data_IF_599020262118
#
_entry.id   IF_599020262118
#
_cell.length_a   1.000
_cell.length_b   1.000
_cell.length_c   1.000
_cell.angle_alpha   90.00
_cell.angle_beta   90.00
_cell.angle_gamma   90.00
#
_symmetry.space_group_name_H-M   'P 1'
#
loop_
_entity.id
_entity.type
_entity.pdbx_description
1 polymer ?
#
# COMPACT_ATOMS: atom_id res chain seq x y z
N UNK A 1 -14.44 3.54 -4.33
CA UNK A 1 -13.78 3.85 -5.47
C UNK A 1 -12.44 2.76 -5.36
N UNK A 2 -11.77 2.51 -6.63
CA UNK A 2 -10.92 1.35 -7.00
C UNK A 2 -10.14 1.58 -8.07
N UNK A 3 -8.42 1.50 -7.63
CA UNK A 3 -7.51 1.66 -8.22
C UNK A 3 -6.39 0.36 -8.41
N UNK A 4 -6.10 0.13 -9.50
CA UNK A 4 -4.89 -1.08 -9.73
C UNK A 4 -3.73 -0.75 -10.63
N UNK A 5 -2.43 -1.18 -9.60
CA UNK A 5 -1.51 -0.90 -10.48
C UNK A 5 -0.32 -2.50 -10.43
N UNK A 6 0.39 -2.72 -10.80
CA UNK A 6 1.36 -3.52 -10.98
C UNK A 6 3.31 -3.15 -10.26
N UNK A 7 3.17 -3.98 -9.66
CA UNK A 7 4.73 -4.17 -9.55
C UNK A 7 5.47 -5.71 -9.58
N UNK A 8 6.36 -5.82 -9.11
CA UNK A 8 7.00 -7.56 -8.56
C UNK A 8 7.57 -7.86 -7.75
N UNK A 9 7.97 -8.90 -6.88
CA UNK A 9 8.90 -9.44 -6.22
C UNK A 9 10.06 -9.17 -6.29
N UNK A 10 11.21 -9.86 -5.29
CA UNK A 10 12.33 -9.78 -5.59
C UNK A 10 12.99 -10.92 -4.40
N UNK A 11 14.15 -11.38 -4.89
CA UNK A 11 14.94 -12.25 -4.17
C UNK A 11 15.67 -11.95 -2.56
N UNK A 12 15.31 -10.49 -2.18
CA UNK A 12 15.47 -10.09 -1.09
C UNK A 12 14.76 -9.45 -0.53
N UNK A 13 13.71 -10.04 -0.69
CA UNK A 13 11.84 -9.86 0.15
C UNK A 13 12.23 -10.56 1.33
N UNK A 14 11.79 -9.72 2.58
CA UNK A 14 11.84 -10.58 3.55
C UNK A 14 10.49 -10.80 4.32
N UNK A 15 9.93 -9.40 4.41
CA UNK A 15 8.61 -8.77 4.73
C UNK A 15 8.61 -8.85 6.52
N UNK A 16 9.44 -8.45 7.33
CA UNK A 16 9.88 -8.73 8.56
C UNK A 16 9.53 -7.51 9.38
N UNK A 17 9.45 -6.40 8.69
CA UNK A 17 8.87 -5.48 9.16
C UNK A 17 7.71 -5.05 10.18
N UNK A 18 7.91 -5.10 11.16
CA UNK A 18 6.58 -5.08 12.53
C UNK A 18 5.67 -4.05 12.15
N UNK A 19 5.73 -2.82 11.48
CA UNK A 19 4.79 -1.52 11.48
C UNK A 19 4.81 -1.16 10.24
N UNK A 20 5.10 -1.59 9.19
CA UNK A 20 4.90 -1.28 7.89
C UNK A 20 5.01 -1.84 7.08
N UNK A 21 4.56 -1.87 6.03
CA UNK A 21 5.06 -2.10 4.53
C UNK A 21 5.27 -1.45 3.13
N UNK A 22 5.93 -1.93 2.21
CA UNK A 22 6.53 -0.47 1.28
C UNK A 22 6.38 -1.24 0.05
N UNK A 23 6.01 -0.58 -1.16
CA UNK A 23 6.34 -1.10 -2.54
C UNK A 23 6.73 0.17 -3.10
N UNK A 24 8.02 0.02 -3.96
CA UNK A 24 8.63 1.39 -4.95
C UNK A 24 8.96 0.77 -6.21
N UNK A 25 9.33 2.13 -6.54
CA UNK A 25 9.56 1.84 -8.56
C UNK A 25 11.49 1.63 -8.15
N UNK A 26 12.02 1.61 -7.28
CA UNK A 26 13.36 1.15 -7.39
C UNK A 26 13.27 -0.35 -8.00
N UNK A 27 14.11 -1.06 -8.71
CA UNK A 27 14.17 -2.77 -9.41
C UNK A 27 14.94 -3.25 -8.06
N UNK A 28 15.91 -2.48 -7.39
CA UNK A 28 16.71 -3.61 -6.47
C UNK A 28 16.88 -3.05 -5.57
N UNK A 29 16.62 -4.12 -4.05
CA UNK A 29 16.62 -3.37 -3.04
C UNK A 29 17.70 -4.25 -2.28
N UNK A 30 18.25 -4.03 -0.86
CA UNK A 30 19.27 -4.39 -0.54
C UNK A 30 18.40 -5.51 0.91
N UNK A 31 19.29 -6.58 1.03
CA UNK A 31 18.84 -7.31 2.06
C UNK A 31 18.12 -6.94 3.46
N UNK A 32 18.64 -5.87 4.03
CA UNK A 32 17.87 -5.41 4.68
C UNK A 32 16.76 -4.37 4.78
N UNK A 33 16.26 -4.20 3.75
CA UNK A 33 15.15 -3.63 3.40
C UNK A 33 13.96 -4.53 3.34
N UNK A 34 13.93 -4.63 4.95
CA UNK A 34 12.77 -6.07 5.90
C UNK A 34 11.28 -5.25 6.04
N UNK A 35 10.82 -3.96 5.00
CA UNK A 35 9.57 -3.09 5.11
C UNK A 35 9.26 -3.43 3.45
N UNK A 36 10.07 -3.68 2.27
CA UNK A 36 10.06 -3.89 1.06
C UNK A 36 9.12 -4.97 0.56
N UNK A 37 8.05 -5.34 0.18
CA UNK A 37 7.66 -6.59 -0.77
C UNK A 37 7.53 -6.40 -1.90
N UNK A 38 7.92 -5.41 -2.85
CA UNK A 38 7.56 -5.08 -4.11
C UNK A 38 8.34 -4.34 -4.45
N UNK A 39 9.02 -4.28 -5.63
CA UNK A 39 10.17 -3.35 -6.33
C UNK A 39 9.06 -3.07 -7.95
N UNK A 40 10.21 -1.93 -8.49
CA UNK A 40 9.90 -1.75 -10.09
C UNK A 40 8.20 -1.99 -9.97
N UNK A 41 7.67 -1.04 -8.84
CA UNK A 41 6.07 -0.24 -9.19
C UNK A 41 5.43 0.25 -10.52
N UNK A 42 5.18 0.10 -11.45
CA UNK A 42 4.44 0.49 -12.26
C UNK A 42 4.28 2.62 -12.13
N UNK A 43 3.80 2.78 -11.30
CA UNK A 43 3.43 4.04 -10.95
C UNK A 43 4.35 4.49 -9.40
N UNK A 44 4.32 5.53 -9.15
CA UNK A 44 4.47 6.44 -7.81
C UNK A 44 3.16 6.85 -7.62
N UNK A 45 3.34 7.57 -5.92
CA UNK A 45 2.11 8.11 -5.42
C UNK A 45 1.93 9.48 -6.66
N UNK A 46 2.96 10.28 -7.36
CA UNK A 46 2.47 11.20 -7.94
C UNK A 46 1.82 11.05 -8.89
N UNK A 47 1.82 9.84 -9.49
CA UNK A 47 0.90 9.41 -10.79
C UNK A 47 -0.39 8.78 -10.48
N UNK A 48 -0.73 8.44 -8.98
CA UNK A 48 -1.95 8.16 -8.59
C UNK A 48 -3.21 9.51 -9.14
N UNK A 49 -4.16 8.93 -9.77
CA UNK A 49 -5.32 9.54 -10.25
C UNK A 49 -5.53 10.69 -9.18
N UNK A 50 -5.73 12.33 -9.36
CA UNK A 50 -6.54 13.85 -8.64
C UNK A 50 -7.69 12.85 -8.06
N UNK A 51 -8.55 12.22 -8.39
CA UNK A 51 -9.58 11.81 -8.16
C UNK A 51 -9.41 11.03 -6.58
N UNK A 52 -8.15 9.64 -6.93
CA UNK A 52 -7.86 8.91 -5.93
C UNK A 52 -7.62 9.75 -4.59
N UNK A 53 -6.71 10.18 -5.05
CA UNK A 53 -5.57 11.09 -3.68
C UNK A 53 -6.90 12.14 -2.67
N UNK A 54 -7.68 12.64 -3.61
CA UNK A 54 -8.63 12.94 -2.70
C UNK A 54 -9.76 12.25 -1.80
N UNK A 55 -9.78 11.25 -2.75
CA UNK A 55 -10.75 10.31 -1.32
C UNK A 55 -9.55 9.88 -0.09
N UNK A 56 -8.72 9.19 -0.42
CA UNK A 56 -7.81 8.80 0.62
C UNK A 56 -7.45 10.02 1.52
N UNK A 57 -7.31 11.23 1.71
CA UNK A 57 -7.16 12.33 1.89
C UNK A 57 -8.49 12.79 2.71
N UNK A 58 -9.51 11.97 2.62
CA UNK A 58 -10.78 12.42 3.91
C UNK A 58 -10.70 12.08 5.10
N UNK A 59 -10.90 12.78 5.99
CA UNK A 59 -11.27 12.48 7.29
C UNK A 59 -11.12 10.78 7.79
N UNK A 60 -12.44 10.47 7.33
CA UNK A 60 -13.23 9.38 7.74
C UNK A 60 -13.31 8.12 6.33
N UNK A 61 -12.09 8.15 5.13
CA UNK A 61 -11.49 7.23 4.47
C UNK A 61 -10.90 6.37 5.37
N UNK A 62 -11.56 5.16 4.45
CA UNK A 62 -11.48 3.40 4.62
C UNK A 62 -10.75 3.30 3.43
N UNK A 63 -9.47 2.56 3.58
CA UNK A 63 -8.48 2.26 2.80
C UNK A 63 -8.25 0.81 2.96
N UNK A 64 -8.59 0.14 1.64
CA UNK A 64 -8.13 -1.56 1.99
C UNK A 64 -7.40 -1.43 0.38
N UNK A 65 -6.24 -2.26 0.88
CA UNK A 65 -4.97 -2.68 0.08
C UNK A 65 -5.34 -4.11 0.12
N UNK A 66 -5.40 -4.97 -1.08
CA UNK A 66 -5.25 -6.39 -1.77
C UNK A 66 -3.85 -6.39 -2.52
N UNK A 67 -3.34 -6.95 -2.13
CA UNK A 67 -1.86 -7.62 -2.90
C UNK A 67 -2.49 -9.17 -3.30
N UNK A 68 -1.94 -9.22 -4.39
CA UNK A 68 -2.91 -10.55 -5.48
C UNK A 68 -1.33 -11.24 -5.92
N UNK A 69 -0.85 -11.92 -6.23
CA UNK A 69 0.11 -12.59 -6.99
C UNK A 69 -0.23 -13.68 -7.58
N UNK A 70 -0.17 -14.46 -8.22
CA UNK A 70 -0.20 -16.04 -9.02
C UNK A 70 -0.97 -16.92 -8.12
N UNK A 71 -0.36 -17.16 -6.74
CA UNK A 71 -0.89 -18.62 -5.81
C UNK A 71 -1.82 -17.74 -4.53
N UNK A 72 -1.42 -16.26 -3.99
CA UNK A 72 -1.82 -15.77 -3.14
C UNK A 72 -2.54 -14.53 -2.88
N UNK A 73 -3.25 -14.16 -2.12
CA UNK A 73 -3.94 -12.90 -2.25
C UNK A 73 -3.63 -12.64 -0.62
N UNK A 74 -3.81 -11.52 0.04
CA UNK A 74 -3.78 -11.08 1.05
C UNK A 74 -4.74 -9.47 0.91
N UNK A 75 -5.66 -8.88 2.13
CA UNK A 75 -6.13 -7.77 2.27
C UNK A 75 -5.72 -7.47 3.70
N UNK A 76 -5.36 -6.08 3.70
CA UNK A 76 -5.13 -4.56 4.52
C UNK A 76 -6.01 -3.69 4.46
N UNK A 77 -6.41 -3.43 5.57
CA UNK A 77 -7.33 -2.73 5.63
C UNK A 77 -6.59 -1.50 6.53
N UNK A 78 -7.36 -0.13 6.54
CA UNK A 78 -6.30 0.89 7.54
C UNK A 78 -7.13 2.21 7.15
N UNK A 79 -6.82 2.92 7.55
CA UNK A 79 -7.81 4.33 7.35
C UNK A 79 -6.39 5.62 6.36
N UNK A 80 -7.41 6.61 5.56
CA UNK A 80 -6.88 7.66 4.82
C UNK A 80 -7.04 8.76 5.91
N UNK A 81 -6.27 10.28 5.91
CA UNK A 81 -6.20 11.03 6.69
C UNK A 81 -5.69 12.61 5.82
N UNK A 82 -6.72 13.37 6.13
CA UNK A 82 -6.31 15.22 5.41
C UNK A 82 -5.13 14.94 4.82
N UNK A 83 -4.27 14.89 6.09
CA UNK A 83 -2.81 15.47 5.80
C UNK A 83 -2.07 14.16 5.11
N UNK A 84 -2.36 13.42 4.55
CA UNK A 84 -1.83 12.65 3.70
C UNK A 84 -1.34 13.00 2.59
N UNK A 85 0.20 13.79 1.69
CA UNK A 85 0.16 14.35 0.55
C UNK A 85 0.27 13.60 -0.52
N UNK A 86 0.23 12.21 -0.53
CA UNK A 86 0.73 11.16 -1.38
C UNK A 86 1.47 11.66 -2.81
N UNK A 87 2.40 12.61 -2.45
CA UNK A 87 3.61 12.75 -3.60
C UNK A 87 4.67 12.77 -3.84
N UNK A 88 5.47 11.59 -2.78
CA UNK A 88 6.53 10.96 -2.95
C UNK A 88 6.53 10.26 -4.50
N UNK A 89 7.97 10.23 -4.64
CA UNK A 89 8.36 10.19 -6.68
C UNK A 89 8.75 8.54 -6.68
N UNK A 90 8.78 7.85 -5.27
CA UNK A 90 8.92 6.15 -6.00
C UNK A 90 8.40 5.32 -4.60
N UNK A 91 8.24 5.75 -3.46
CA UNK A 91 7.61 4.96 -2.69
C UNK A 91 6.15 5.01 -2.13
N UNK A 92 5.35 3.78 -1.52
CA UNK A 92 4.13 4.09 -1.01
C UNK A 92 4.26 2.83 -0.01
N UNK A 93 4.27 3.38 1.35
CA UNK A 93 4.41 3.08 2.56
C UNK A 93 2.99 2.50 3.06
N UNK A 94 2.38 1.80 3.34
CA UNK A 94 1.50 1.17 4.56
C UNK A 94 1.58 1.29 6.00
N UNK A 95 1.27 1.77 6.89
CA UNK A 95 1.52 1.87 8.33
C UNK A 95 0.57 1.83 9.08
N UNK A 96 0.87 0.56 10.25
CA UNK A 96 0.18 0.61 11.72
C UNK A 96 -0.07 1.55 12.42
N UNK A 97 1.18 2.57 12.72
CA UNK A 97 0.94 3.84 13.41
C UNK A 97 -0.01 4.62 12.44
N UNK A 98 -0.32 6.04 13.26
CA UNK A 98 -1.06 7.21 12.55
C UNK A 98 -0.06 8.03 12.25
N UNK A 99 1.77 7.93 12.36
CA UNK A 99 2.56 8.70 11.55
C UNK A 99 2.38 8.99 10.00
N UNK A 100 2.57 10.28 9.43
CA UNK A 100 2.24 10.83 8.46
C UNK A 100 3.73 11.41 7.74
N UNK A 101 4.19 10.82 6.91
CA UNK A 101 5.16 11.68 5.69
C UNK A 101 4.69 11.07 4.44
N UNK A 102 5.32 11.70 3.27
CA UNK A 102 5.31 11.92 2.04
C UNK A 102 4.52 10.24 1.30
N UNK A 103 5.67 9.61 1.64
CA UNK A 103 5.64 7.94 1.18
C UNK A 103 4.49 7.36 2.20
N UNK A 104 3.55 8.00 2.94
CA UNK A 104 2.47 7.47 3.52
C UNK A 104 1.23 7.20 2.65
N UNK A 105 0.49 5.83 2.30
CA UNK A 105 -0.50 5.57 1.70
C UNK A 105 -1.89 5.15 2.36
N UNK A 106 -1.41 4.72 3.93
CA UNK A 106 -2.69 4.66 4.75
C UNK A 106 -1.87 4.76 6.12
N UNK A 107 -2.61 4.89 7.00
CA UNK A 107 -2.01 5.00 8.69
C UNK A 107 -2.91 4.17 9.34
N UNK A 108 -3.17 3.40 10.50
CA UNK A 108 -3.72 2.82 11.62
C UNK A 108 -4.07 1.21 10.59
N UNK A 109 -3.25 0.82 9.82
CA UNK A 109 -3.20 -0.84 8.91
C UNK A 109 -3.32 -1.73 10.29
N UNK A 110 -4.36 -2.99 9.64
CA UNK A 110 -4.19 -4.01 10.39
C UNK A 110 -2.79 -4.88 10.25
N UNK A 111 -2.38 -4.93 9.14
CA UNK A 111 -1.58 -5.37 9.17
C UNK A 111 0.05 -4.52 8.49
N UNK A 112 0.73 -5.19 9.01
CA UNK A 112 2.52 -4.83 8.46
C UNK A 112 3.29 -5.99 7.85
N UNK A 113 4.60 -5.90 6.94
CA UNK A 113 5.03 -6.84 6.33
C UNK A 113 5.11 -8.45 7.22
N UNK A 114 5.37 -8.21 8.45
CA UNK A 114 4.93 -9.52 9.18
C UNK A 114 4.10 -10.34 9.35
N UNK A 115 2.73 -9.66 9.16
CA UNK A 115 1.48 -10.06 9.04
C UNK A 115 0.91 -10.68 7.91
N UNK A 116 1.73 -10.18 6.36
CA UNK A 116 1.29 -10.74 5.24
C UNK A 116 1.69 -12.34 5.42
N UNK A 117 0.91 -12.58 4.76
CA UNK A 117 0.62 -14.12 4.21
C UNK A 117 2.14 -15.00 3.33
N UNK A 118 2.02 -16.09 4.32
CA UNK A 118 3.60 -16.97 3.78
C UNK A 118 3.74 -16.90 2.53
N UNK A 119 2.53 -17.39 1.94
CA UNK A 119 2.33 -18.31 0.71
C UNK A 119 2.45 -16.57 -0.44
N UNK A 120 1.84 -15.74 -0.15
CA UNK A 120 2.09 -14.44 -1.08
C UNK A 120 3.91 -13.81 -1.03
N UNK A 121 4.01 -13.81 0.11
CA UNK A 121 5.85 -13.65 0.47
C UNK A 121 6.79 -14.74 -0.56
N UNK A 122 6.48 -15.60 -0.18
CA UNK A 122 6.85 -16.88 -0.84
C UNK A 122 6.80 -16.54 -2.38
N UNK A 123 6.15 -16.38 -3.13
CA UNK A 123 5.57 -16.17 -4.36
C UNK A 123 6.88 -14.80 -4.47
N UNK A 124 6.85 -13.93 -3.83
CA UNK A 124 7.24 -12.59 -4.18
C UNK A 124 8.98 -12.70 -4.33
N UNK A 125 9.46 -13.25 -3.45
CA UNK A 125 10.57 -14.26 -3.08
C UNK A 125 11.36 -14.70 -4.08
N UNK A 126 10.43 -15.21 -5.60
CA UNK A 126 10.52 -15.99 -6.47
C UNK A 126 10.45 -14.57 -7.60
N UNK A 127 10.08 -13.67 -6.99
CA UNK A 127 10.45 -12.14 -8.19
C UNK A 127 9.04 -12.92 -8.87
N UNK A 128 7.67 -12.84 -8.45
CA UNK A 128 6.77 -13.43 -9.52
C UNK A 128 6.15 -11.98 -9.02
N UNK A 129 4.92 -11.29 -10.50
CA UNK A 129 4.36 -10.37 -10.68
C UNK A 129 3.61 -9.87 -9.52
N UNK A 130 3.17 -9.05 -8.94
CA UNK A 130 2.49 -8.24 -8.12
C UNK A 130 1.23 -7.50 -8.44
N UNK A 131 -0.14 -7.54 -8.26
CA UNK A 131 -1.03 -6.80 -8.48
C UNK A 131 -1.43 -6.41 -7.05
N UNK A 132 -1.23 -4.91 -7.18
CA UNK A 132 -2.02 -4.01 -5.82
C UNK A 132 -2.82 -3.52 -6.29
N UNK A 133 -3.75 -3.40 -5.37
CA UNK A 133 -5.81 -2.99 -5.98
C UNK A 133 -5.57 -2.14 -4.53
N UNK A 134 -6.14 -0.73 -4.51
CA UNK A 134 -6.21 0.47 -3.65
C UNK A 134 -7.87 0.52 -3.91
N UNK A 135 -8.69 0.30 -2.74
CA UNK A 135 -10.26 0.30 -2.57
C UNK A 135 -10.64 1.47 -1.26
N UNK A 136 -11.07 2.70 -1.89
CA UNK A 136 -11.25 3.25 -0.92
C UNK A 136 -12.69 3.92 -0.90
N UNK A 137 -13.06 3.57 0.42
CA UNK A 137 -14.57 3.94 0.79
C UNK A 137 -14.75 5.47 1.91
N UNK A 138 -15.45 5.92 1.66
CA UNK A 138 -15.86 7.22 2.47
C UNK A 138 -17.44 6.65 2.87
N UNK A 139 -17.91 7.48 3.87
CA UNK A 139 -19.60 7.18 3.89
C UNK A 139 -18.88 8.83 3.45
N UNK A 140 -20.29 9.17 2.57
CA UNK A 140 -20.80 10.33 1.86
C UNK A 140 -21.52 10.95 3.35
N UNK A 141 -21.38 12.04 3.65
CA UNK A 141 -21.97 12.42 4.48
C UNK A 141 -23.40 12.62 4.36
N UNK A 142 -24.31 11.89 5.08
CA UNK A 142 -25.61 12.01 5.09
C UNK A 142 -26.20 13.82 5.11
N UNK A 143 -26.54 13.93 3.94
CA UNK A 143 -27.02 15.17 4.12
C UNK A 143 -28.16 15.58 4.84
N UNK A 144 -27.27 16.16 5.76
CA UNK A 144 -28.21 16.83 6.78
C UNK A 144 -29.65 17.21 6.43
N UNK A 145 -30.94 16.78 7.03
CA UNK A 145 -32.16 17.36 7.16
C UNK A 145 -32.02 18.71 7.34
N UNK A 146 -31.97 19.58 6.42
CA UNK A 146 -32.81 20.97 6.29
C UNK A 146 -32.73 21.72 8.06
#
# INVERSE_FOLDING_TARGET
MKYTFYARGHPNVTSKHKSTFEITMDEEIGKTADCIIGVDSSVSMKDFPRKLKKAIAKENAMIKVVLETENAKDEITGRGHPSLTLDHPRDIVCRKSDYICDRTLMIKADKAACDLKKELIDDLKQGSKLKVEIIVDYPTPLEGTS
#
